data_IF_899733340663
#
_entry.id   IF_899733340663
#
_cell.length_a   1.000
_cell.length_b   1.000
_cell.length_c   1.000
_cell.angle_alpha   90.00
_cell.angle_beta   90.00
_cell.angle_gamma   90.00
#
_symmetry.space_group_name_H-M   'P 1'
#
loop_
_entity.id
_entity.type
_entity.pdbx_description
1 polymer ?
#
# COMPACT_ATOMS: atom_id res chain seq x y z
N UNK A 1 -0.67 -14.70 -14.05
CA UNK A 1 0.38 -13.41 -14.31
C UNK A 1 -0.40 -12.10 -14.42
N UNK A 2 -0.45 -11.23 -12.95
CA UNK A 2 -0.83 -10.02 -12.75
C UNK A 2 -0.53 -8.90 -13.18
N UNK A 3 -0.25 -8.15 -14.19
CA UNK A 3 0.57 -7.05 -14.23
C UNK A 3 -0.15 -6.09 -13.63
N UNK A 4 0.95 -5.27 -12.89
CA UNK A 4 0.57 -4.01 -11.51
C UNK A 4 1.04 -2.86 -12.00
N UNK A 5 1.15 -1.85 -11.93
CA UNK A 5 1.86 -0.38 -12.01
C UNK A 5 1.41 0.38 -11.10
N UNK A 6 2.77 1.11 -10.66
CA UNK A 6 2.60 2.15 -9.59
C UNK A 6 2.32 3.46 -10.70
N UNK A 7 0.85 4.22 -10.76
CA UNK A 7 0.50 5.36 -11.10
C UNK A 7 0.34 6.35 -10.19
N UNK A 8 0.89 7.72 -10.66
CA UNK A 8 1.02 8.98 -9.81
C UNK A 8 0.17 9.99 -10.51
N UNK A 9 -0.65 9.61 -11.26
CA UNK A 9 -1.23 10.40 -12.30
C UNK A 9 -2.83 10.47 -12.94
N UNK A 10 -3.66 10.79 -13.39
CA UNK A 10 -4.27 10.23 -14.64
C UNK A 10 -4.27 9.88 -15.64
N UNK A 11 -2.84 10.76 -16.63
CA UNK A 11 -2.47 9.94 -17.24
C UNK A 11 -1.58 8.73 -17.10
N UNK A 12 -0.95 8.66 -16.08
CA UNK A 12 -0.08 7.37 -16.13
C UNK A 12 -1.27 6.18 -15.48
N UNK A 13 -2.79 6.55 -15.47
CA UNK A 13 -3.24 5.28 -15.23
C UNK A 13 -4.09 5.03 -16.51
N UNK A 14 -4.27 5.84 -17.36
CA UNK A 14 -4.72 5.70 -17.96
C UNK A 14 -3.71 4.91 -19.48
N UNK A 15 -2.40 5.35 -19.26
CA UNK A 15 -1.28 4.91 -20.06
C UNK A 15 -1.61 2.96 -19.52
N UNK A 16 -1.33 3.19 -18.47
CA UNK A 16 -0.90 1.29 -17.85
C UNK A 16 -2.38 0.86 -18.13
N UNK A 17 -3.25 1.24 -18.30
CA UNK A 17 -5.26 0.49 -19.06
C UNK A 17 -4.42 0.21 -20.10
N UNK A 18 -4.18 0.75 -21.25
CA UNK A 18 -4.14 1.23 -22.87
C UNK A 18 -2.75 -0.03 -22.93
N UNK A 19 -1.68 -0.24 -21.77
CA UNK A 19 -0.90 -1.00 -22.15
C UNK A 19 -1.05 -2.32 -21.56
N UNK A 20 -2.53 -2.58 -21.13
CA UNK A 20 -3.21 -3.87 -20.92
C UNK A 20 -2.73 -4.13 -19.51
N UNK A 21 -2.06 -3.28 -18.37
CA UNK A 21 -2.02 -3.60 -16.66
C UNK A 21 -4.01 -4.25 -16.44
N UNK A 22 -3.30 -4.78 -15.50
CA UNK A 22 -4.75 -5.63 -14.94
C UNK A 22 -4.93 -4.93 -13.36
N UNK A 23 -4.03 -3.99 -12.98
CA UNK A 23 -4.28 -3.27 -11.64
C UNK A 23 -2.95 -2.20 -11.72
N UNK A 24 -3.61 -1.21 -10.71
CA UNK A 24 -2.89 0.45 -10.70
C UNK A 24 -2.11 0.09 -9.55
N UNK A 25 -1.36 0.59 -8.82
CA UNK A 25 -1.08 1.08 -7.36
C UNK A 25 -0.69 2.47 -7.64
N UNK A 26 -1.87 3.10 -7.15
CA UNK A 26 -2.71 4.18 -7.10
C UNK A 26 -1.58 5.51 -6.30
N UNK A 27 -1.13 6.01 -6.23
CA UNK A 27 -0.14 6.80 -4.96
C UNK A 27 0.48 8.21 -5.63
N UNK A 28 0.63 9.15 -5.11
CA UNK A 28 1.58 10.51 -5.07
C UNK A 28 2.55 10.37 -4.52
N UNK A 29 3.76 11.61 -4.95
CA UNK A 29 5.04 11.52 -4.40
C UNK A 29 6.34 10.56 -4.53
N UNK A 30 6.40 9.89 -5.94
CA UNK A 30 7.28 9.13 -6.27
C UNK A 30 8.33 8.94 -5.80
N UNK A 31 8.90 10.16 -5.74
CA UNK A 31 10.51 10.53 -5.33
C UNK A 31 10.05 10.08 -3.58
N UNK A 32 8.83 10.33 -3.34
CA UNK A 32 9.54 9.87 -1.41
C UNK A 32 9.25 8.23 -1.27
N UNK A 33 9.03 7.48 -2.26
CA UNK A 33 8.80 6.03 -2.35
C UNK A 33 7.11 6.07 -2.35
N UNK A 34 6.29 7.24 -2.93
CA UNK A 34 5.22 7.17 -2.69
C UNK A 34 4.54 7.39 -1.44
N UNK A 35 3.06 8.55 -1.45
CA UNK A 35 2.30 8.40 -0.76
C UNK A 35 0.58 8.54 -0.69
N UNK A 36 -0.05 8.94 0.16
CA UNK A 36 -1.57 8.37 -0.20
C UNK A 36 -1.86 10.04 -1.13
N UNK A 37 -2.68 9.13 -2.51
CA UNK A 37 -2.60 10.01 -3.17
C UNK A 37 -4.10 11.54 -2.72
N UNK A 38 -4.21 12.09 -3.62
CA UNK A 38 -5.69 13.36 -3.39
C UNK A 38 -6.68 12.49 -3.26
N UNK A 39 -7.69 13.05 -2.31
CA UNK A 39 -8.90 12.58 -2.92
C UNK A 39 -9.40 12.50 -4.27
N UNK A 40 -9.72 13.69 -5.04
CA UNK A 40 -10.08 13.42 -6.17
C UNK A 40 -9.10 12.80 -7.09
N UNK A 41 -7.71 12.27 -6.78
CA UNK A 41 -7.38 11.79 -8.31
C UNK A 41 -7.85 9.97 -7.70
N UNK A 42 -8.10 9.70 -6.36
CA UNK A 42 -8.90 8.39 -5.96
C UNK A 42 -10.37 8.36 -6.58
N UNK A 43 -10.88 9.23 -6.18
CA UNK A 43 -11.87 9.47 -6.82
C UNK A 43 -12.18 9.45 -8.42
N UNK A 44 -11.51 10.03 -9.02
CA UNK A 44 -11.59 9.97 -10.47
C UNK A 44 -11.36 8.80 -11.29
N UNK A 45 -10.38 8.16 -10.42
CA UNK A 45 -9.50 6.66 -10.41
C UNK A 45 -10.58 5.40 -10.54
N UNK A 46 -11.08 6.01 -9.52
CA UNK A 46 -12.16 4.73 -8.76
C UNK A 46 -13.35 4.55 -9.73
N UNK A 47 -13.76 5.35 -10.63
CA UNK A 47 -14.93 5.98 -11.61
C UNK A 47 -14.35 5.29 -13.11
N UNK A 48 -13.29 4.50 -13.33
CA UNK A 48 -12.48 4.14 -14.28
C UNK A 48 -12.92 2.49 -14.27
N UNK A 49 -13.58 2.33 -15.31
CA UNK A 49 -14.03 0.49 -15.59
C UNK A 49 -12.32 -0.17 -16.54
N UNK A 50 -12.51 -1.67 -15.87
CA UNK A 50 -11.51 -2.21 -17.23
C UNK A 50 -10.10 -2.20 -16.22
N UNK A 51 -9.93 -1.86 -14.96
CA UNK A 51 -8.91 -2.07 -14.11
C UNK A 51 -8.98 -1.64 -12.88
N UNK A 52 -8.31 -3.02 -12.01
CA UNK A 52 -8.95 -3.01 -10.35
C UNK A 52 -7.62 -1.73 -9.91
N UNK A 53 -8.02 -1.37 -8.81
CA UNK A 53 -7.45 -0.26 -8.43
C UNK A 53 -7.03 -0.27 -6.80
N UNK A 54 -5.77 -0.23 -6.77
CA UNK A 54 -5.41 -0.24 -4.94
C UNK A 54 -4.76 1.34 -4.82
N UNK A 55 -5.07 1.54 -3.68
CA UNK A 55 -4.65 2.43 -3.41
C UNK A 55 -3.66 2.81 -2.12
N UNK A 56 -2.63 3.39 -2.23
CA UNK A 56 -1.19 3.74 -0.98
C UNK A 56 -1.98 4.41 -0.34
N UNK A 57 -1.68 3.64 0.65
CA UNK A 57 -1.98 4.99 2.25
C UNK A 57 -1.12 4.83 2.96
N UNK A 58 -0.31 5.93 2.98
CA UNK A 58 1.31 6.31 3.43
C UNK A 58 1.15 8.08 3.69
N UNK A 59 0.79 8.43 5.00
CA UNK A 59 0.59 9.86 5.32
C UNK A 59 1.60 10.97 4.45
N UNK A 60 3.19 9.62 5.40
CA UNK A 60 3.97 10.67 5.14
C UNK A 60 5.71 10.17 4.67
N UNK A 61 6.67 10.81 4.26
CA UNK A 61 7.43 9.92 3.87
C UNK A 61 8.29 9.58 5.02
N UNK A 62 10.04 8.88 4.90
CA UNK A 62 10.79 8.36 6.19
C UNK A 62 10.06 6.89 6.32
N UNK A 63 10.64 6.63 7.93
CA UNK A 63 10.52 5.41 8.57
C UNK A 63 8.56 5.20 8.10
N UNK A 64 8.13 3.93 8.74
CA UNK A 64 7.06 3.39 8.58
C UNK A 64 6.43 3.46 10.59
N UNK A 65 7.03 3.73 11.35
CA UNK A 65 7.09 3.95 12.55
C UNK A 65 6.24 5.47 12.86
N UNK A 66 4.95 5.16 12.50
CA UNK A 66 3.79 6.12 12.94
C UNK A 66 3.21 6.13 14.27
N UNK A 67 2.66 7.44 14.92
CA UNK A 67 2.16 7.82 15.91
C UNK A 67 0.65 7.65 15.65
N UNK A 68 0.52 8.11 16.63
CA UNK A 68 -0.93 7.41 17.48
C UNK A 68 -1.98 8.03 16.33
N UNK A 69 -2.01 9.61 16.03
CA UNK A 69 -2.16 10.90 15.36
C UNK A 69 -2.23 10.17 13.71
N UNK A 70 -0.98 9.79 13.56
CA UNK A 70 -0.96 9.54 12.03
C UNK A 70 -1.48 8.04 11.54
N UNK A 71 -1.27 7.38 12.69
CA UNK A 71 -2.80 5.81 12.52
C UNK A 71 -4.09 6.35 12.60
N UNK A 72 -4.29 7.20 13.19
CA UNK A 72 -5.88 7.84 12.89
C UNK A 72 -5.83 8.23 11.47
N UNK A 73 -5.12 9.00 11.17
CA UNK A 73 -5.08 9.43 9.78
C UNK A 73 -5.03 8.67 8.47
N UNK A 74 -4.00 7.30 9.29
CA UNK A 74 -4.19 6.20 7.94
C UNK A 74 -5.38 5.43 7.93
N UNK A 75 -6.15 4.88 8.82
CA UNK A 75 -7.60 4.47 8.85
C UNK A 75 -8.53 5.43 8.46
N UNK A 76 -8.43 6.55 8.52
CA UNK A 76 -9.65 7.55 7.77
C UNK A 76 -9.06 7.43 6.19
N UNK A 77 -7.96 7.02 5.81
CA UNK A 77 -7.51 7.53 4.65
C UNK A 77 -8.26 5.77 3.81
N UNK A 78 -7.98 4.70 4.76
CA UNK A 78 -8.82 3.66 4.19
C UNK A 78 -10.33 3.62 3.52
N UNK A 79 -11.08 4.10 5.20
CA UNK A 79 -12.52 4.35 5.30
C UNK A 79 -12.93 5.43 3.63
N UNK A 80 -11.76 6.34 2.86
CA UNK A 80 -12.20 6.97 2.29
C UNK A 80 -12.37 6.09 1.17
N UNK A 81 -10.87 5.44 0.87
CA UNK A 81 -10.65 4.61 -0.40
C UNK A 81 -11.90 3.80 -0.67
N UNK A 82 -12.24 3.42 1.12
CA UNK A 82 -13.40 2.02 0.35
C UNK A 82 -14.93 3.05 0.36
N UNK A 83 -14.60 4.10 0.57
CA UNK A 83 -16.24 4.74 0.16
C UNK A 83 -16.36 5.48 -1.18
N UNK A 84 -14.91 5.58 -1.53
CA UNK A 84 -14.76 5.41 -3.31
C UNK A 84 -14.97 4.56 -4.16
N UNK A 85 -15.01 3.22 -3.67
CA UNK A 85 -14.83 1.98 -4.44
C UNK A 85 -13.65 1.55 -4.48
N UNK A 86 -12.57 2.41 -4.12
CA UNK A 86 -11.23 0.99 -4.31
C UNK A 86 -11.34 -0.42 -3.98
N UNK A 87 -10.70 -0.73 -5.26
CA UNK A 87 -10.85 -2.43 -5.13
C UNK A 87 -9.60 -3.01 -3.66
N UNK A 88 -8.56 -1.89 -3.16
CA UNK A 88 -7.49 -2.60 -2.61
C UNK A 88 -6.95 -1.35 -1.83
N UNK A 89 -6.46 -1.77 -0.71
CA UNK A 89 -5.46 -0.59 0.07
C UNK A 89 -4.06 -1.25 0.32
N UNK A 90 -2.76 -0.69 -0.27
CA UNK A 90 -1.45 -0.76 0.32
C UNK A 90 -1.47 -0.10 1.32
N UNK A 91 -0.74 -0.64 2.37
CA UNK A 91 -0.48 -0.01 4.14
C UNK A 91 1.06 -0.76 4.58
N UNK A 92 1.54 -0.40 5.57
CA UNK A 92 1.87 -1.28 6.29
C UNK A 92 2.89 -0.34 7.51
N UNK A 93 2.94 -0.82 8.60
CA UNK A 93 3.71 -0.02 9.62
C UNK A 93 4.51 -1.33 10.70
N UNK A 94 5.87 -1.06 11.09
CA UNK A 94 6.43 -1.08 11.89
C UNK A 94 6.45 -0.57 13.13
N UNK A 95 7.20 -1.46 14.15
CA UNK A 95 7.14 -1.11 16.02
C UNK A 95 8.67 -0.12 15.83
N UNK A 96 9.09 0.60 17.25
CA UNK A 96 10.77 0.41 17.12
C UNK A 96 11.50 -0.06 16.85
N UNK A 97 11.30 -1.52 17.35
CA UNK A 97 11.89 -2.82 17.34
C UNK A 97 12.35 -3.63 15.82
N UNK A 98 11.66 -2.91 15.05
CA UNK A 98 11.87 -3.52 13.79
C UNK A 98 10.58 -4.78 13.21
N UNK A 99 9.60 -4.96 14.58
CA UNK A 99 8.72 -5.89 14.32
C UNK A 99 7.29 -5.02 13.54
N UNK A 100 6.48 -6.15 12.93
CA UNK A 100 5.62 -5.69 12.54
C UNK A 100 4.36 -4.95 13.44
N UNK A 101 3.87 -3.70 13.33
CA UNK A 101 2.61 -3.54 14.16
C UNK A 101 1.57 -3.51 13.50
N UNK A 102 1.44 -5.15 14.77
CA UNK A 102 0.30 -6.65 14.31
C UNK A 102 -0.79 -5.75 14.91
N UNK A 103 -0.51 -5.09 16.23
CA UNK A 103 -2.73 -4.76 15.93
C UNK A 103 -2.99 -3.54 15.48
N UNK A 104 -1.96 -2.67 14.98
CA UNK A 104 -2.36 -1.53 13.81
C UNK A 104 -3.36 -2.31 12.50
N UNK A 105 -2.14 -3.68 11.92
CA UNK A 105 -2.29 -4.05 11.06
C UNK A 105 -3.90 -4.30 11.14
N UNK A 106 -4.54 -5.21 12.05
CA UNK A 106 -5.48 -5.77 12.25
C UNK A 106 -6.68 -5.07 11.99
N UNK A 107 -6.33 -3.57 13.05
CA UNK A 107 -7.35 -2.27 12.39
C UNK A 107 -7.01 -1.79 11.09
N UNK A 108 -6.13 -1.87 10.20
CA UNK A 108 -6.42 -1.75 9.10
C UNK A 108 -7.22 -2.30 8.50
N UNK A 109 -7.07 -3.47 8.30
CA UNK A 109 -7.60 -5.08 7.89
C UNK A 109 -9.45 -4.96 8.09
N UNK A 110 -9.80 -4.35 9.18
CA UNK A 110 -10.72 -4.43 9.85
C UNK A 110 -11.83 -3.36 9.26
N UNK A 111 -11.03 -1.77 9.10
CA UNK A 111 -11.42 -0.92 8.72
C UNK A 111 -11.61 -1.21 7.21
N UNK A 112 -10.99 -1.72 5.95
CA UNK A 112 -10.59 -2.12 4.58
C UNK A 112 -12.25 -2.54 4.88
N UNK A 113 -12.64 -3.44 5.06
CA UNK A 113 -14.20 -4.11 5.24
C UNK A 113 -13.99 -4.71 3.91
N UNK A 114 -13.52 -5.97 3.41
CA UNK A 114 -13.60 -6.98 2.28
C UNK A 114 -12.69 -5.93 1.20
N UNK A 115 -12.48 -5.04 0.98
CA UNK A 115 -11.43 -4.80 0.37
C UNK A 115 -10.09 -5.32 -0.03
N UNK A 116 -9.24 -5.25 -0.69
CA UNK A 116 -7.81 -5.96 -0.87
C UNK A 116 -6.87 -5.12 0.10
N UNK A 117 -6.35 -6.15 1.21
CA UNK A 117 -5.10 -5.02 1.85
C UNK A 117 -4.01 -6.07 1.51
N UNK A 118 -2.78 -4.85 0.86
CA UNK A 118 -1.27 -5.58 0.37
C UNK A 118 -0.62 -4.79 1.69
N UNK A 119 0.66 -5.49 2.34
CA UNK A 119 1.55 -5.25 2.60
C UNK A 119 2.04 -4.65 2.40
N UNK A 120 3.10 -3.26 2.41
CA UNK A 120 3.61 -2.64 1.57
C UNK A 120 5.31 -3.24 1.79
N UNK A 121 6.36 -2.37 1.16
CA UNK A 121 7.59 -2.66 1.22
C UNK A 121 8.56 -2.44 2.42
N UNK A 122 7.65 -1.73 3.67
CA UNK A 122 8.09 -1.58 5.27
C UNK A 122 8.41 -3.19 5.73
N UNK A 123 8.01 -4.26 5.40
CA UNK A 123 7.89 -5.99 4.64
C UNK A 123 9.90 -5.70 4.82
N UNK A 124 10.37 -5.28 3.92
CA UNK A 124 12.01 -5.68 3.71
C UNK A 124 12.77 -4.87 4.56
N UNK A 125 12.24 -3.75 5.70
CA UNK A 125 12.83 -3.58 6.84
C UNK A 125 12.26 -3.98 8.05
N UNK A 126 11.70 -5.28 8.15
CA UNK A 126 11.19 -6.19 9.57
C UNK A 126 12.90 -6.86 9.67
N UNK A 127 12.54 -6.78 11.93
CA UNK A 127 13.62 -7.28 12.19
C UNK A 127 13.68 -8.72 11.85
N UNK A 128 12.50 -9.54 11.66
CA UNK A 128 12.22 -10.48 11.39
C UNK A 128 11.31 -10.97 10.27
N UNK A 129 12.05 -12.03 9.36
CA UNK A 129 10.65 -11.53 7.77
C UNK A 129 10.11 -12.78 7.39
N UNK A 130 10.49 -14.06 8.39
CA UNK A 130 9.81 -14.66 8.38
C UNK A 130 8.35 -15.05 9.54
N UNK A 131 8.61 -14.24 10.66
CA UNK A 131 7.78 -14.27 11.79
C UNK A 131 6.61 -13.66 11.34
N UNK A 132 7.04 -12.09 10.41
CA UNK A 132 6.53 -11.21 9.96
C UNK A 132 5.83 -11.56 8.33
N UNK A 133 5.82 -12.47 8.10
CA UNK A 133 5.18 -13.04 7.18
C UNK A 133 4.07 -14.24 7.49
N UNK A 134 4.00 -14.62 8.75
CA UNK A 134 3.02 -15.59 9.19
C UNK A 134 2.49 -14.54 9.77
N UNK A 135 2.56 -13.27 10.27
CA UNK A 135 1.77 -12.11 11.20
C UNK A 135 0.78 -11.50 9.97
N UNK A 136 1.27 -11.29 8.69
CA UNK A 136 0.98 -10.22 7.69
C UNK A 136 -0.07 -11.39 7.00
N UNK A 137 0.16 -12.82 7.12
CA UNK A 137 -0.89 -14.10 6.68
C UNK A 137 -1.90 -14.02 7.79
N UNK A 138 -1.44 -13.67 9.25
CA UNK A 138 -2.62 -14.42 10.39
C UNK A 138 -3.60 -12.99 10.18
N UNK A 139 -3.12 -11.71 10.24
CA UNK A 139 -4.03 -10.49 9.97
C UNK A 139 -5.25 -10.36 8.81
N UNK A 140 -4.73 -11.43 7.82
CA UNK A 140 -5.74 -11.35 6.86
C UNK A 140 -5.40 -10.63 5.80
N UNK A 141 -4.12 -10.19 5.62
CA UNK A 141 -3.60 -9.76 4.42
C UNK A 141 -3.94 -10.61 2.74
N UNK A 142 -4.10 -9.94 1.76
CA UNK A 142 -4.10 -10.97 1.00
C UNK A 142 -2.79 -11.05 -0.16
N UNK A 143 -2.02 -9.96 0.30
CA UNK A 143 -1.10 -9.67 -0.85
C UNK A 143 -0.05 -9.15 0.20
N UNK A 144 1.56 -9.31 0.22
CA UNK A 144 2.96 -8.61 0.24
C UNK A 144 3.69 -8.36 -0.94
N UNK A 145 4.05 -6.95 -0.69
CA UNK A 145 4.96 -6.62 -1.77
C UNK A 145 6.46 -6.48 -1.00
N UNK A 146 7.37 -7.60 -1.73
CA UNK A 146 8.83 -6.90 -1.87
C UNK A 146 9.64 -6.97 -2.66
N UNK A 147 10.98 -6.71 -2.42
CA UNK A 147 12.00 -6.34 -3.39
C UNK A 147 13.39 -6.76 -2.96
N UNK A 148 13.67 -7.82 -2.95
CA UNK A 148 14.89 -8.31 -2.74
C UNK A 148 15.51 -8.07 -1.23
N UNK A 149 14.30 -8.62 0.10
CA UNK A 149 14.34 -8.50 1.49
C UNK A 149 15.75 -9.61 1.44
N UNK A 150 16.18 -10.48 0.97
CA UNK A 150 17.56 -11.18 1.44
C UNK A 150 18.32 -10.89 0.16
N UNK A 151 18.64 -9.72 -0.33
CA UNK A 151 19.85 -9.54 -1.36
C UNK A 151 20.49 -8.84 -0.90
N UNK A 152 21.56 -8.51 -0.67
CA UNK A 152 22.38 -7.55 0.54
C UNK A 152 23.29 -6.73 -1.17
N UNK A 153 22.91 -6.84 -1.48
CA UNK A 153 23.48 -5.99 -3.29
C UNK A 153 22.93 -4.88 -3.37
N UNK A 154 23.54 -3.89 -3.03
CA UNK A 154 23.06 -2.53 -3.54
C UNK A 154 21.98 -2.42 -5.13
N UNK A 155 20.94 -2.02 -4.90
CA UNK A 155 20.55 -1.71 -6.10
C UNK A 155 21.06 -0.51 -6.97
N UNK A 156 21.65 -0.64 -8.12
CA UNK A 156 21.90 0.27 -9.04
C UNK A 156 20.80 1.92 -9.12
N UNK A 157 19.70 1.78 -8.27
CA UNK A 157 18.75 2.91 -8.20
C UNK A 157 18.65 3.14 -6.35
N UNK A 158 20.06 2.91 -5.80
CA UNK A 158 19.75 3.23 -4.30
C UNK A 158 20.43 4.43 -4.32
#
# INVERSE_FOLDING_TARGET
MILEICAGSWDSVLAAKRGGAHRVELCSGLDEGGLTPSWGLIDKVCGLEGIQKHVLIRPRGGDFLYSDDEKEIILRDIEMARSLHADGVVVGALLADGNIDLDFLHQCVAVAQGMNVTFHRAFDLCANPFEALEQIISAGCNRLLTSCLLYTSPSPRD
#
